data_IF_270431132556
#
_entry.id   IF_270431132556
#
_cell.length_a   1.000
_cell.length_b   1.000
_cell.length_c   1.000
_cell.angle_alpha   90.00
_cell.angle_beta   90.00
_cell.angle_gamma   90.00
#
_symmetry.space_group_name_H-M   'P 1'
#
loop_
_entity.id
_entity.type
_entity.pdbx_description
1 polymer ?
#
# COMPACT_ATOMS: atom_id res chain seq x y z
N UNK A 1 4.11 -25.81 3.74
CA UNK A 1 5.91 -25.76 4.20
C UNK A 1 5.55 -24.83 4.92
N UNK A 2 6.72 -24.54 5.79
CA UNK A 2 7.84 -23.34 6.74
C UNK A 2 8.45 -23.03 5.99
N UNK A 3 8.34 -21.61 5.81
CA UNK A 3 9.47 -20.43 5.40
C UNK A 3 9.36 -19.34 6.01
N UNK A 4 10.61 -18.54 5.72
CA UNK A 4 10.74 -17.27 6.34
C UNK A 4 11.12 -16.13 5.52
N UNK A 5 11.08 -14.84 6.28
CA UNK A 5 11.71 -13.79 5.41
C UNK A 5 12.00 -13.35 6.85
N UNK A 6 13.49 -13.02 6.86
CA UNK A 6 14.19 -12.71 7.72
C UNK A 6 13.53 -13.93 9.00
N UNK A 7 13.45 -13.44 10.01
CA UNK A 7 12.78 -14.08 11.02
C UNK A 7 10.93 -14.21 11.05
N UNK A 8 10.86 -14.04 9.99
CA UNK A 8 9.66 -13.72 9.85
C UNK A 8 8.69 -14.96 9.58
N UNK A 9 7.86 -16.04 10.04
CA UNK A 9 7.48 -17.17 9.81
C UNK A 9 6.86 -17.32 8.39
N UNK A 10 6.91 -18.03 7.31
CA UNK A 10 5.20 -17.75 5.97
C UNK A 10 5.08 -19.45 5.98
N UNK A 11 3.51 -19.34 6.44
CA UNK A 11 3.22 -20.20 6.20
C UNK A 11 2.33 -20.43 4.98
N UNK A 12 2.34 -21.43 4.30
CA UNK A 12 1.87 -21.67 3.19
C UNK A 12 0.32 -22.95 3.33
N UNK A 13 -0.54 -22.25 3.34
CA UNK A 13 -2.03 -22.82 3.58
C UNK A 13 -2.73 -23.69 2.60
N UNK A 14 -2.51 -23.29 1.03
CA UNK A 14 -2.98 -24.00 -0.04
C UNK A 14 -1.66 -23.07 -0.88
N UNK A 15 -1.57 -24.27 -1.69
CA UNK A 15 0.02 -24.43 -2.43
C UNK A 15 -0.54 -23.57 -4.16
N UNK A 16 0.55 -22.75 -4.40
CA UNK A 16 -0.10 -21.62 -5.14
C UNK A 16 0.18 -21.73 -6.73
N UNK A 17 -0.50 -21.16 -8.03
CA UNK A 17 -0.12 -21.81 -9.28
C UNK A 17 1.45 -21.78 -9.37
N UNK A 18 1.38 -23.31 -10.46
CA UNK A 18 3.20 -23.84 -10.30
C UNK A 18 3.98 -22.89 -11.08
N UNK A 19 3.34 -21.92 -11.34
CA UNK A 19 4.54 -20.81 -11.99
C UNK A 19 5.03 -20.07 -10.88
N UNK A 20 4.50 -19.61 -9.58
CA UNK A 20 5.08 -19.26 -8.51
C UNK A 20 5.54 -20.19 -7.38
N UNK A 21 7.20 -19.82 -6.98
CA UNK A 21 7.78 -19.83 -6.17
C UNK A 21 7.55 -19.37 -4.58
N UNK A 22 7.44 -19.82 -3.80
CA UNK A 22 7.23 -19.49 -2.28
C UNK A 22 8.62 -18.77 -2.11
N UNK A 23 9.48 -19.93 -2.32
CA UNK A 23 11.75 -19.81 -1.93
C UNK A 23 11.65 -18.68 -2.39
N UNK A 24 11.74 -18.35 -3.94
CA UNK A 24 11.81 -16.89 -4.64
C UNK A 24 11.20 -15.74 -3.94
N UNK A 25 9.81 -15.90 -3.83
CA UNK A 25 9.23 -14.80 -3.07
C UNK A 25 9.89 -14.08 -1.87
N UNK A 26 10.07 -15.35 -1.07
CA UNK A 26 11.12 -15.23 0.11
C UNK A 26 12.15 -14.41 0.16
N UNK A 27 13.15 -15.17 -0.77
CA UNK A 27 14.49 -14.39 -1.09
C UNK A 27 14.45 -12.69 -1.91
N UNK A 28 13.22 -12.85 -2.57
CA UNK A 28 13.50 -11.49 -3.18
C UNK A 28 12.96 -10.17 -2.26
N UNK A 29 11.74 -10.82 -1.45
CA UNK A 29 11.18 -9.92 0.32
C UNK A 29 12.82 -9.61 1.05
N UNK A 30 13.70 -11.05 1.40
CA UNK A 30 14.98 -10.32 2.08
C UNK A 30 15.60 -9.63 1.26
N UNK A 31 15.70 -9.37 0.50
CA UNK A 31 16.78 -8.55 -0.57
C UNK A 31 16.23 -6.65 -0.42
N UNK A 32 14.60 -6.93 -0.83
CA UNK A 32 14.47 -5.70 -0.64
C UNK A 32 13.61 -4.99 0.88
N UNK A 33 13.70 -5.78 1.50
CA UNK A 33 12.87 -5.28 2.76
C UNK A 33 14.41 -5.90 3.93
N UNK A 34 14.12 -4.96 4.56
CA UNK A 34 15.58 -5.22 5.66
C UNK A 34 14.98 -5.28 6.81
N UNK A 35 14.99 -6.57 7.59
CA UNK A 35 14.27 -6.97 8.95
C UNK A 35 14.03 -6.20 10.25
N UNK A 36 14.36 -4.97 10.45
CA UNK A 36 13.76 -4.15 11.19
C UNK A 36 12.50 -3.25 10.75
N UNK A 37 12.10 -3.19 9.58
CA UNK A 37 10.72 -3.17 8.50
C UNK A 37 10.11 -3.79 8.82
N UNK A 38 9.91 -5.44 9.04
CA UNK A 38 8.97 -6.52 9.45
C UNK A 38 8.73 -6.63 10.81
N UNK A 39 9.50 -5.46 11.95
CA UNK A 39 9.24 -5.58 13.23
C UNK A 39 7.75 -5.41 13.76
N UNK A 40 6.78 -4.71 12.98
CA UNK A 40 5.22 -5.14 13.31
C UNK A 40 4.62 -6.60 12.54
N UNK A 41 5.45 -7.40 12.22
CA UNK A 41 4.52 -8.61 11.27
C UNK A 41 5.29 -10.06 12.17
N UNK A 42 4.47 -10.10 12.69
CA UNK A 42 4.41 -11.77 13.35
C UNK A 42 4.53 -12.94 12.32
N UNK A 43 3.85 -12.84 11.49
CA UNK A 43 3.78 -14.00 10.46
C UNK A 43 3.05 -13.29 9.14
N UNK A 44 3.21 -14.25 8.15
CA UNK A 44 2.92 -13.99 7.25
C UNK A 44 2.38 -15.48 6.80
N UNK A 45 0.79 -15.47 5.95
CA UNK A 45 -0.14 -16.85 5.84
C UNK A 45 -0.51 -16.31 4.13
N UNK A 46 -0.21 -17.57 3.87
CA UNK A 46 -0.70 -17.56 2.02
C UNK A 46 -1.53 -18.94 2.03
N UNK A 47 -2.97 -18.54 1.18
CA UNK A 47 -3.76 -18.95 0.71
C UNK A 47 -5.16 -18.25 1.07
N UNK A 48 -6.24 -19.33 0.79
CA UNK A 48 -7.55 -18.99 0.41
C UNK A 48 -8.13 -18.13 1.99
N UNK A 49 -8.54 -17.12 1.78
CA UNK A 49 -9.31 -16.67 3.62
C UNK A 49 -10.24 -15.63 2.91
N UNK A 50 -11.96 -15.59 3.93
CA UNK A 50 -12.87 -14.95 3.99
C UNK A 50 -12.76 -13.72 4.20
N UNK A 51 -11.85 -13.82 5.12
CA UNK A 51 -11.35 -12.46 5.65
C UNK A 51 -11.09 -11.17 4.81
N UNK A 52 -10.79 -12.22 3.57
CA UNK A 52 -9.77 -10.67 2.39
C UNK A 52 -10.64 -10.52 1.51
N UNK A 53 -12.12 -11.01 1.79
CA UNK A 53 -13.31 -10.96 0.96
C UNK A 53 -12.17 -10.68 -0.80
N UNK A 54 -12.79 -9.18 -1.17
CA UNK A 54 -12.56 -8.97 -2.73
C UNK A 54 -10.73 -8.22 -2.98
N UNK A 55 -10.72 -8.58 -1.87
CA UNK A 55 -9.00 -8.43 -1.54
C UNK A 55 -8.03 -9.34 -1.69
N UNK A 56 -6.46 -9.01 -2.28
CA UNK A 56 -5.58 -9.79 -2.13
C UNK A 56 -5.09 -10.51 -1.17
N UNK A 57 -4.60 -9.05 -0.51
CA UNK A 57 -3.97 -9.14 0.65
C UNK A 57 -4.73 -8.21 2.29
N UNK A 58 -4.00 -8.50 3.70
CA UNK A 58 -4.47 -7.80 4.21
C UNK A 58 -3.58 -7.74 5.18
N UNK A 59 -2.77 -6.99 6.52
CA UNK A 59 -2.68 -6.63 7.49
C UNK A 59 -3.59 -6.67 8.63
N UNK A 60 -3.37 -8.21 9.49
CA UNK A 60 -4.34 -8.15 10.45
C UNK A 60 -3.55 -8.67 11.98
N UNK A 61 -3.81 -7.82 12.70
CA UNK A 61 -3.52 -8.44 13.78
C UNK A 61 -2.03 -9.27 14.37
N UNK A 62 -1.07 -8.49 13.66
CA UNK A 62 0.31 -8.69 13.54
C UNK A 62 0.61 -10.20 12.27
N UNK A 63 -0.62 -10.26 11.57
CA UNK A 63 -0.35 -11.41 10.51
C UNK A 63 -0.68 -10.43 9.24
N UNK A 64 -0.07 -10.88 8.38
CA UNK A 64 -0.30 -10.34 6.88
C UNK A 64 -0.82 -11.63 6.17
N UNK A 65 -1.92 -11.48 6.06
CA UNK A 65 -2.65 -12.61 4.90
C UNK A 65 -2.81 -12.38 3.36
N UNK A 66 -2.38 -13.00 2.57
CA UNK A 66 -2.34 -13.06 1.56
C UNK A 66 -3.06 -13.92 0.33
N UNK A 67 -3.71 -13.83 -0.66
CA UNK A 67 -4.72 -14.58 -1.58
C UNK A 67 -2.98 -15.96 -1.97
N UNK A 68 -3.87 -17.26 -1.87
CA UNK A 68 -2.87 -18.10 -2.92
C UNK A 68 -2.71 -17.94 -4.30
N UNK A 69 -3.73 -17.02 -4.81
CA UNK A 69 -4.21 -17.36 -6.33
C UNK A 69 -3.74 -15.81 -6.91
N UNK A 70 -2.53 -15.24 -6.29
CA UNK A 70 -1.96 -14.28 -7.08
C UNK A 70 -0.90 -15.16 -8.51
N UNK A 71 -0.64 -14.20 -9.49
CA UNK A 71 -0.14 -14.92 -10.72
C UNK A 71 1.19 -15.18 -11.04
N UNK A 72 1.78 -14.11 -10.11
CA UNK A 72 3.22 -13.73 -10.17
C UNK A 72 4.25 -13.90 -8.79
N UNK A 73 5.16 -14.19 -8.63
CA UNK A 73 5.74 -13.48 -7.66
C UNK A 73 5.91 -11.86 -7.49
N UNK A 74 5.71 -11.28 -8.41
CA UNK A 74 6.13 -9.97 -8.28
C UNK A 74 4.46 -9.85 -7.64
N UNK A 75 3.69 -10.04 -8.34
CA UNK A 75 1.98 -9.32 -7.65
C UNK A 75 2.08 -9.66 -5.98
N UNK A 76 2.59 -10.97 -5.66
CA UNK A 76 2.55 -11.33 -4.22
C UNK A 76 3.63 -9.88 -3.35
N UNK A 77 5.31 -9.74 -4.14
CA UNK A 77 5.59 -9.09 -3.25
C UNK A 77 5.00 -7.51 -3.50
N UNK A 78 4.65 -7.46 -4.29
CA UNK A 78 3.90 -6.15 -4.31
C UNK A 78 2.87 -5.95 -3.06
N UNK A 79 2.38 -6.94 -3.19
CA UNK A 79 0.91 -6.83 -1.76
C UNK A 79 2.03 -6.99 -0.52
N UNK A 80 2.83 -7.68 -0.59
CA UNK A 80 3.87 -8.18 0.81
C UNK A 80 4.27 -6.82 1.18
N UNK A 81 4.62 -6.12 0.62
CA UNK A 81 5.12 -4.77 0.92
C UNK A 81 4.48 -3.57 0.95
N UNK A 82 3.11 -3.55 0.05
CA UNK A 82 2.41 -2.84 0.61
C UNK A 82 1.32 -3.60 2.37
N UNK A 83 1.14 -4.48 2.63
CA UNK A 83 0.57 -4.76 4.13
C UNK A 83 1.96 -5.00 4.32
N UNK A 84 2.64 -4.60 4.74
CA UNK A 84 4.65 -4.52 5.46
C UNK A 84 4.44 -2.84 6.25
N UNK A 85 3.97 -2.29 4.97
CA UNK A 85 3.62 -0.72 5.17
C UNK A 85 2.53 -0.08 5.91
N UNK A 86 1.42 -1.06 5.93
CA UNK A 86 0.74 -0.92 6.78
C UNK A 86 0.91 -1.44 8.31
N UNK A 87 1.61 -2.44 8.41
CA UNK A 87 1.98 -2.63 9.98
C UNK A 87 2.71 -1.88 10.31
N UNK A 88 3.68 -0.93 9.81
CA UNK A 88 4.79 0.21 10.27
C UNK A 88 3.79 1.52 10.53
N UNK A 89 2.67 1.80 10.38
CA UNK A 89 1.36 2.57 11.07
C UNK A 89 1.63 2.00 12.78
N UNK A 90 1.37 0.96 12.77
CA UNK A 90 1.36 0.85 14.64
C UNK A 90 2.05 1.39 15.24
N UNK A 91 3.30 1.74 14.56
CA UNK A 91 4.75 1.86 15.21
C UNK A 91 4.75 3.46 14.98
N UNK A 92 4.90 3.57 13.76
CA UNK A 92 5.31 5.06 13.60
C UNK A 92 4.05 6.10 12.84
N UNK A 93 2.94 5.95 13.39
CA UNK A 93 1.53 6.64 13.17
C UNK A 93 1.48 8.20 13.19
N UNK A 94 2.53 8.70 14.64
CA UNK A 94 3.02 9.85 14.71
C UNK A 94 4.19 10.72 14.17
N UNK A 95 5.00 9.91 13.38
CA UNK A 95 5.76 10.07 12.73
C UNK A 95 5.27 9.89 11.06
N UNK A 96 4.69 9.11 10.54
CA UNK A 96 3.97 9.17 9.07
C UNK A 96 2.68 10.18 8.80
N UNK A 97 2.16 9.98 9.72
CA UNK A 97 0.92 11.22 9.98
C UNK A 97 0.76 12.35 10.36
N UNK A 98 2.22 13.15 10.75
CA UNK A 98 2.26 14.49 11.05
C UNK A 98 1.75 15.29 9.75
N UNK A 99 2.00 16.48 10.41
CA UNK A 99 0.81 17.76 9.87
C UNK A 99 1.78 17.67 8.07
N UNK A 100 2.92 17.96 7.94
CA UNK A 100 3.45 17.85 6.73
C UNK A 100 2.58 16.84 5.63
N UNK A 101 2.55 15.26 5.90
CA UNK A 101 1.81 14.40 5.16
C UNK A 101 0.59 15.02 4.98
N UNK A 102 -0.26 14.79 6.13
CA UNK A 102 -1.53 15.03 5.78
C UNK A 102 -1.80 16.72 4.80
N UNK A 103 -0.88 17.74 4.88
CA UNK A 103 -1.38 18.70 4.03
C UNK A 103 -0.63 18.08 2.72
N UNK A 104 0.18 17.61 2.44
CA UNK A 104 0.75 17.12 0.74
C UNK A 104 -0.46 16.35 0.05
N UNK A 105 -0.94 15.55 1.04
CA UNK A 105 -1.83 14.27 0.93
C UNK A 105 -3.46 15.08 0.73
N UNK A 106 -3.59 16.12 1.20
CA UNK A 106 -4.97 17.08 1.33
C UNK A 106 -4.89 18.16 -0.05
N UNK A 107 -3.74 18.57 0.03
CA UNK A 107 -3.31 19.57 -0.96
C UNK A 107 -3.99 18.41 -2.67
N UNK A 108 -3.19 17.14 -3.03
CA UNK A 108 -3.25 16.39 -4.26
C UNK A 108 -4.92 16.00 -4.08
N UNK A 109 -5.72 15.86 -3.00
CA UNK A 109 -7.33 15.54 -3.17
C UNK A 109 -7.67 16.65 -3.44
N UNK A 110 -7.52 17.97 -3.04
CA UNK A 110 -8.27 19.15 -3.34
C UNK A 110 -8.54 19.63 -4.76
N UNK A 111 -6.93 18.87 -5.36
CA UNK A 111 -6.39 18.97 -6.95
C UNK A 111 -7.55 17.95 -7.48
N UNK A 112 -7.43 17.02 -7.19
CA UNK A 112 -8.41 15.46 -7.70
C UNK A 112 -9.90 16.14 -7.73
N UNK A 113 -10.38 16.89 -7.05
CA UNK A 113 -11.47 17.21 -6.85
C UNK A 113 -11.84 17.91 -8.24
N UNK A 114 -10.86 19.06 -8.03
CA UNK A 114 -11.15 19.56 -9.50
C UNK A 114 -11.01 19.03 -10.77
N UNK A 115 -10.30 18.09 -10.90
CA UNK A 115 -10.63 17.88 -12.27
C UNK A 115 -11.33 16.63 -12.33
N UNK A 116 -12.02 15.70 -11.26
CA UNK A 116 -12.98 15.25 -11.25
C UNK A 116 -14.83 16.04 -11.58
N UNK A 117 -14.39 17.46 -11.36
CA UNK A 117 -15.70 18.00 -10.91
C UNK A 117 -15.84 18.60 -12.94
N UNK A 118 -14.28 19.07 -12.85
CA UNK A 118 -14.53 19.08 -14.42
C UNK A 118 -14.45 17.90 -15.72
N UNK A 119 -14.85 16.75 -15.41
CA UNK A 119 -14.73 15.75 -16.09
C UNK A 119 -16.40 15.42 -15.94
N UNK A 120 -17.70 16.34 -14.74
CA UNK A 120 -18.49 16.28 -14.70
C UNK A 120 -18.94 15.10 -13.50
N UNK A 121 -18.26 14.35 -12.29
CA UNK A 121 -18.28 13.50 -11.55
C UNK A 121 -19.29 14.59 -10.46
N UNK A 122 -19.85 13.77 -10.13
CA UNK A 122 -20.81 14.96 -8.45
C UNK A 122 -20.73 13.89 -7.48
N UNK A 123 -19.74 13.91 -6.25
CA UNK A 123 -20.21 13.73 -4.92
C UNK A 123 -20.36 14.46 -4.04
N UNK A 124 -20.83 14.26 -2.75
CA UNK A 124 -20.47 14.99 -1.81
C UNK A 124 -19.58 15.86 -1.49
N UNK A 125 -19.21 16.99 -1.65
CA UNK A 125 -17.21 17.66 -1.43
C UNK A 125 -17.09 17.36 0.12
N UNK A 126 -17.88 17.17 1.10
CA UNK A 126 -17.26 17.01 2.71
C UNK A 126 -16.52 15.37 2.49
N UNK A 127 -16.81 14.66 1.54
CA UNK A 127 -16.21 13.04 1.51
C UNK A 127 -14.57 13.32 0.44
N UNK A 128 -14.33 14.42 0.13
CA UNK A 128 -12.99 14.50 -0.20
C UNK A 128 -11.72 15.48 0.84
N UNK A 129 -12.66 15.18 2.44
CA UNK A 129 -11.61 16.19 3.12
C UNK A 129 -11.43 15.09 4.64
N UNK A 130 -12.16 14.19 3.76
CA UNK A 130 -12.12 12.75 5.26
C UNK A 130 -10.52 12.07 5.10
N UNK A 131 -9.26 12.44 5.71
CA UNK A 131 -7.98 11.87 5.23
C UNK A 131 -7.90 10.21 5.18
N UNK A 132 -9.04 9.32 6.00
CA UNK A 132 -9.36 8.05 6.49
C UNK A 132 -9.65 7.53 5.22
N UNK A 133 -9.61 6.11 5.34
CA UNK A 133 -10.69 4.85 4.63
C UNK A 133 -12.29 6.03 5.01
N UNK A 134 -13.12 5.89 3.56
CA UNK A 134 -14.38 6.29 3.69
C UNK A 134 -14.71 5.15 2.71
N UNK A 135 -15.26 4.30 2.81
CA UNK A 135 -16.13 2.91 2.05
C UNK A 135 -16.89 3.52 1.00
N UNK A 136 -17.89 4.95 0.82
CA UNK A 136 -18.52 5.61 -0.28
C UNK A 136 -17.62 6.47 -0.74
N UNK A 137 -16.37 7.08 -0.39
CA UNK A 137 -15.44 7.65 -1.15
C UNK A 137 -14.68 6.46 -2.24
N UNK A 138 -14.44 5.62 -1.31
CA UNK A 138 -13.66 4.66 -2.13
C UNK A 138 -14.68 3.94 -3.52
N UNK A 139 -15.71 3.19 -2.72
CA UNK A 139 -16.82 3.18 -4.06
C UNK A 139 -16.97 3.81 -4.90
N UNK A 140 -17.18 5.68 -5.05
CA UNK A 140 -16.97 6.76 -5.87
C UNK A 140 -15.75 6.36 -6.64
N UNK A 141 -14.49 6.08 -6.13
CA UNK A 141 -13.71 6.21 -7.16
C UNK A 141 -13.22 5.02 -7.64
N UNK A 142 -13.54 3.50 -7.02
CA UNK A 142 -14.04 2.52 -7.66
C UNK A 142 -14.30 2.04 -9.28
N UNK A 143 -15.61 2.04 -8.93
CA UNK A 143 -17.30 2.16 -9.52
C UNK A 143 -17.76 3.42 -10.47
N UNK A 144 -17.62 4.79 -9.74
CA UNK A 144 -17.94 5.36 -10.51
C UNK A 144 -17.62 6.23 -11.73
N UNK A 145 -15.94 6.47 -11.34
CA UNK A 145 -15.03 7.21 -11.94
C UNK A 145 -14.44 5.66 -12.76
N UNK A 146 -14.09 5.04 -12.11
CA UNK A 146 -13.45 3.96 -12.43
C UNK A 146 -11.99 4.13 -12.94
N UNK A 147 -11.53 2.74 -12.91
CA UNK A 147 -9.64 2.63 -12.67
C UNK A 147 -9.17 3.50 -13.79
N UNK A 148 -9.73 3.26 -15.20
CA UNK A 148 -9.02 3.85 -16.48
C UNK A 148 -9.23 5.48 -16.43
N UNK A 149 -10.36 5.80 -15.76
CA UNK A 149 -10.00 7.33 -15.84
C UNK A 149 -9.37 7.67 -14.91
N UNK A 150 -9.47 7.00 -13.74
CA UNK A 150 -8.95 7.49 -12.40
C UNK A 150 -7.38 7.69 -12.74
N UNK A 151 -6.66 6.80 -13.38
CA UNK A 151 -5.59 6.34 -13.55
C UNK A 151 -4.78 7.63 -14.51
N UNK A 152 -5.61 8.23 -15.17
CA UNK A 152 -5.74 9.33 -16.16
C UNK A 152 -5.90 10.75 -15.35
N UNK A 153 -6.89 10.94 -14.59
CA UNK A 153 -6.94 12.04 -13.83
C UNK A 153 -5.72 12.04 -12.81
N UNK A 154 -5.39 11.06 -12.26
CA UNK A 154 -4.00 10.81 -10.99
C UNK A 154 -2.69 10.83 -11.77
N UNK A 155 -2.39 10.95 -12.30
CA UNK A 155 -1.04 10.55 -13.48
C UNK A 155 -0.54 11.94 -12.82
N UNK A 156 1.11 11.99 -12.54
CA UNK A 156 1.75 13.06 -12.24
C UNK A 156 1.06 13.70 -10.34
N UNK A 157 -0.20 13.21 -10.23
CA UNK A 157 -0.33 13.83 -9.10
C UNK A 157 -0.33 12.79 -8.25
N UNK A 158 -0.27 11.45 -8.06
CA UNK A 158 -0.13 10.45 -7.09
C UNK A 158 0.57 9.40 -7.64
N UNK A 159 1.15 8.71 -7.46
CA UNK A 159 2.34 7.51 -7.59
C UNK A 159 1.70 6.44 -8.14
N UNK A 160 0.47 6.49 -7.69
CA UNK A 160 -0.51 5.46 -8.08
C UNK A 160 -2.19 6.12 -7.60
N UNK A 161 -3.24 5.29 -8.25
CA UNK A 161 -4.30 6.06 -8.57
C UNK A 161 -5.36 5.55 -7.46
N UNK A 162 -4.46 4.24 -6.43
CA UNK A 162 -5.38 4.02 -5.13
C UNK A 162 -4.81 4.91 -4.40
N UNK A 163 -3.27 5.45 -4.10
CA UNK A 163 -3.13 6.35 -3.16
C UNK A 163 -3.94 7.60 -2.95
N UNK A 164 -5.26 7.73 -3.69
CA UNK A 164 -6.08 8.84 -3.72
C UNK A 164 -7.44 8.20 -2.61
N UNK A 165 -7.39 7.41 -2.07
CA UNK A 165 -8.60 6.54 -1.60
C UNK A 165 -8.60 7.35 0.22
N UNK A 166 -7.60 7.24 0.77
CA UNK A 166 -7.40 7.56 2.10
C UNK A 166 -5.13 7.87 2.28
N UNK A 167 -5.15 8.33 3.33
CA UNK A 167 -3.93 8.75 3.26
C UNK A 167 -3.07 7.36 3.89
N UNK A 168 -3.29 6.28 4.53
CA UNK A 168 -3.20 4.95 4.99
C UNK A 168 -2.73 3.92 3.74
N UNK A 169 -3.90 4.14 2.58
CA UNK A 169 -3.68 3.65 1.09
C UNK A 169 -2.32 4.60 0.12
N UNK A 170 -2.05 5.92 0.85
CA UNK A 170 -1.26 7.28 -0.02
C UNK A 170 -0.38 6.62 0.61
N UNK A 171 0.17 6.63 1.72
CA UNK A 171 1.45 6.09 2.17
C UNK A 171 1.97 4.62 1.73
N UNK A 172 1.22 3.19 2.10
CA UNK A 172 1.61 2.19 1.56
C UNK A 172 1.91 2.02 -0.15
N UNK A 173 1.33 2.40 -1.00
CA UNK A 173 0.95 2.99 -2.29
C UNK A 173 2.58 3.48 -2.58
N UNK A 174 2.60 4.60 -1.82
CA UNK A 174 4.06 5.07 -1.79
C UNK A 174 5.18 4.23 -1.49
N UNK A 175 4.85 3.28 -0.58
CA UNK A 175 6.19 2.64 0.13
C UNK A 175 6.21 1.42 -1.14
N UNK A 176 5.43 0.87 -1.23
CA UNK A 176 5.67 0.03 -2.82
C UNK A 176 6.43 0.44 -3.70
N UNK A 177 5.97 1.83 -4.06
CA UNK A 177 6.36 2.15 -5.47
C UNK A 177 7.82 2.75 -5.03
N UNK A 178 8.61 3.14 -3.67
CA UNK A 178 9.62 3.10 -3.47
C UNK A 178 10.72 2.12 -3.49
N UNK A 179 10.41 0.50 -3.41
CA UNK A 179 11.31 -0.18 -3.24
C UNK A 179 10.93 -1.33 -4.26
N UNK A 180 9.46 -1.45 -5.20
CA UNK A 180 9.68 -2.31 -6.02
C UNK A 180 9.56 -1.36 -7.82
N UNK A 181 9.62 -0.26 -7.84
CA UNK A 181 9.52 0.05 -8.88
C UNK A 181 10.25 1.74 -8.77
N UNK A 182 10.01 2.88 -9.35
CA UNK A 182 10.69 4.44 -8.74
C UNK A 182 10.77 5.33 -7.99
N UNK A 183 11.52 5.13 -7.20
CA UNK A 183 11.67 6.16 -5.83
C UNK A 183 11.87 7.53 -5.99
N UNK A 184 12.45 7.49 -7.26
CA UNK A 184 12.72 8.98 -7.64
C UNK A 184 10.94 9.20 -8.32
N UNK A 185 10.29 8.62 -8.81
CA UNK A 185 8.68 8.99 -8.96
C UNK A 185 8.11 9.39 -7.79
N UNK A 186 8.43 8.80 -6.49
CA UNK A 186 7.70 9.05 -5.11
C UNK A 186 7.95 10.18 -4.89
N UNK A 187 9.80 10.35 -4.85
CA UNK A 187 10.22 11.86 -4.71
C UNK A 187 9.85 13.01 -5.09
N UNK A 188 9.94 13.01 -6.64
CA UNK A 188 9.42 13.89 -7.20
C UNK A 188 8.18 14.38 -7.53
N UNK A 189 7.15 13.55 -7.57
CA UNK A 189 5.67 13.49 -6.94
C UNK A 189 5.23 13.78 -6.00
N UNK A 190 5.90 12.98 -4.64
CA UNK A 190 4.73 13.20 -3.26
C UNK A 190 6.29 13.47 -2.54
N UNK A 191 6.76 14.29 -2.35
CA UNK A 191 8.05 14.61 -1.64
C UNK A 191 8.73 14.91 -0.30
N UNK A 192 7.45 15.43 0.60
CA UNK A 192 6.63 14.44 2.16
C UNK A 192 6.93 13.13 1.99
N UNK A 193 6.07 12.39 1.59
CA UNK A 193 6.02 11.32 1.60
C UNK A 193 7.18 10.19 1.25
N UNK A 194 7.84 10.38 0.38
CA UNK A 194 9.09 10.24 0.09
C UNK A 194 10.45 9.98 1.40
N UNK A 195 10.51 11.06 1.69
CA UNK A 195 11.00 11.55 3.35
C UNK A 195 10.61 10.81 4.33
N UNK A 196 9.14 10.82 4.24
CA UNK A 196 9.06 9.95 5.53
C UNK A 196 8.85 8.46 5.52
N UNK A 197 9.13 7.48 4.29
CA UNK A 197 9.69 6.20 3.78
C UNK A 197 11.33 7.11 4.64
N UNK A 198 12.13 7.72 3.80
CA UNK A 198 13.82 7.27 4.45
C UNK A 198 13.46 7.84 5.59
N UNK A 199 12.70 8.51 6.39
CA UNK A 199 12.95 8.78 7.89
C UNK A 199 12.91 7.52 9.24
N UNK A 200 11.88 6.58 8.25
CA UNK A 200 11.38 5.08 8.73
C UNK A 200 12.63 4.39 8.58
N UNK A 201 12.79 4.23 7.38
CA UNK A 201 14.24 3.05 6.54
C UNK A 201 15.46 3.48 7.40
N UNK A 202 15.91 4.77 7.75
CA UNK A 202 17.14 5.09 8.67
C UNK A 202 16.77 5.10 10.38
N UNK A 203 15.72 4.71 10.60
CA UNK A 203 15.28 4.50 11.67
C UNK A 203 15.60 3.51 12.74
N UNK A 204 16.98 3.33 12.92
CA UNK A 204 17.72 1.94 13.45
C UNK A 204 17.59 1.90 14.74
N UNK A 205 16.85 2.75 14.86
CA UNK A 205 16.59 2.87 16.89
C UNK A 205 15.34 2.09 17.15
N UNK A 206 14.71 1.57 16.39
CA UNK A 206 13.48 0.66 16.64
C UNK A 206 13.40 -0.66 17.48
#
# INVERSE_FOLDING_TARGET
>A
MEYYIHNTPVFVMHEPPQEMSVPSFCEEAEEILSAHLLSGVDVVYIGDFKELGDRNAAFMNGGIYMTANEPTAFDMLENFVHETAHSLENQYAWQIYDDSLIQEFKGKRTRLRALLEAEGYKINPLLYDFTEYNKKFDEFLAHEVGYPTLLSLTMGLFVSPYGATSIQEYFANGFEKYFLDNRRAVRDISPILYRKIEEIINDEDA
#
